data_IF_535389482436
#
_entry.id   IF_535389482436
#
_cell.length_a   1.000
_cell.length_b   1.000
_cell.length_c   1.000
_cell.angle_alpha   90.00
_cell.angle_beta   90.00
_cell.angle_gamma   90.00
#
_symmetry.space_group_name_H-M   'P 1'
#
loop_
_entity.id
_entity.type
_entity.pdbx_description
1 polymer ?
#
# COMPACT_ATOMS: atom_id res chain seq x y z
N UNK A 1 22.87 16.19 6.19
CA UNK A 1 21.32 16.41 7.05
C UNK A 1 20.98 15.15 7.23
N UNK A 2 20.62 14.75 8.56
CA UNK A 2 19.93 13.76 9.14
C UNK A 2 18.07 14.03 8.03
N UNK A 3 17.79 12.67 7.46
CA UNK A 3 16.67 12.58 6.56
C UNK A 3 15.17 12.74 8.24
N UNK A 4 14.82 14.06 8.61
CA UNK A 4 13.79 14.15 9.33
C UNK A 4 12.68 12.65 8.90
N UNK A 5 12.97 11.57 10.24
CA UNK A 5 11.75 10.49 9.61
C UNK A 5 10.46 11.01 9.41
N UNK A 6 9.63 10.91 9.05
CA UNK A 6 7.71 11.15 8.78
C UNK A 6 7.24 10.20 9.62
N UNK A 7 7.38 10.36 11.40
CA UNK A 7 6.42 9.01 11.66
C UNK A 7 5.08 8.88 11.45
N UNK A 8 4.36 9.89 10.88
CA UNK A 8 2.72 9.44 10.20
C UNK A 8 2.71 8.90 9.30
N UNK A 9 3.97 8.50 8.16
CA UNK A 9 4.23 7.61 7.25
C UNK A 9 4.07 6.44 7.78
N UNK A 10 5.43 6.28 8.54
CA UNK A 10 5.83 4.82 9.48
C UNK A 10 4.47 4.53 10.08
N UNK A 11 3.78 5.04 10.93
CA UNK A 11 2.39 4.30 11.48
C UNK A 11 1.57 3.87 10.29
N UNK A 12 1.53 4.95 9.10
CA UNK A 12 0.30 4.70 8.03
C UNK A 12 0.74 3.61 7.39
N UNK A 13 1.96 3.10 7.04
CA UNK A 13 2.93 1.41 6.58
C UNK A 13 2.96 0.77 7.51
N UNK A 14 3.02 0.56 8.83
CA UNK A 14 2.69 -0.36 9.69
C UNK A 14 1.03 -1.06 9.94
N UNK A 15 0.34 0.02 10.02
CA UNK A 15 -1.05 -0.18 9.90
C UNK A 15 -1.36 -0.68 8.45
N UNK A 16 -1.06 -0.34 7.51
CA UNK A 16 -1.12 -1.25 6.40
C UNK A 16 -0.89 -2.67 5.92
N UNK A 17 0.56 -2.31 6.51
CA UNK A 17 1.13 -3.86 6.72
C UNK A 17 0.44 -5.01 7.44
N UNK A 18 -0.12 -4.62 8.77
CA UNK A 18 -0.95 -5.50 9.27
C UNK A 18 -2.32 -5.93 8.80
N UNK A 19 -2.78 -4.94 7.66
CA UNK A 19 -4.18 -4.77 7.37
C UNK A 19 -4.19 -5.92 6.26
N UNK A 20 -3.10 -5.95 5.81
CA UNK A 20 -2.86 -6.61 4.08
C UNK A 20 -2.56 -7.84 4.71
N UNK A 21 -1.67 -8.14 5.91
CA UNK A 21 -1.56 -9.56 5.71
C UNK A 21 -2.42 -10.02 6.92
N UNK A 22 -3.28 -9.86 7.41
CA UNK A 22 -4.63 -10.29 8.21
C UNK A 22 -5.70 -10.36 7.17
N UNK A 23 -5.41 -9.80 5.72
CA UNK A 23 -6.34 -10.49 5.03
C UNK A 23 -5.94 -11.73 4.34
N UNK A 24 -4.68 -12.16 4.73
CA UNK A 24 -4.39 -13.36 3.81
C UNK A 24 -4.41 -14.81 5.01
N UNK A 25 -4.84 -13.90 6.05
CA UNK A 25 -4.94 -14.99 7.35
C UNK A 25 -6.14 -16.16 7.52
N UNK A 26 -7.32 -16.20 6.29
CA UNK A 26 -8.16 -16.83 6.40
C UNK A 26 -7.48 -18.55 7.16
N UNK A 27 -6.55 -18.65 6.95
CA UNK A 27 -6.52 -20.03 7.14
C UNK A 27 -5.93 -20.36 8.85
N UNK A 28 -5.48 -18.90 9.12
CA UNK A 28 -5.59 -18.95 10.66
C UNK A 28 -6.54 -18.74 11.52
N UNK A 29 -7.72 -18.84 10.72
CA UNK A 29 -9.42 -18.48 11.42
C UNK A 29 -9.93 -19.30 11.29
N UNK A 30 -9.48 -20.25 10.49
CA UNK A 30 -10.19 -21.94 10.16
C UNK A 30 -10.81 -22.03 11.85
N UNK A 31 -11.69 -22.87 11.98
CA UNK A 31 -12.43 -23.16 12.89
C UNK A 31 -12.61 -22.40 13.94
N UNK A 32 -12.44 -20.80 14.22
CA UNK A 32 -12.68 -19.63 14.24
C UNK A 32 -14.18 -18.87 13.99
N UNK A 33 -13.50 -17.78 13.08
CA UNK A 33 -14.79 -17.29 11.92
C UNK A 33 -13.34 -16.54 10.63
N UNK A 34 -13.46 -17.25 9.56
CA UNK A 34 -12.94 -16.56 8.43
C UNK A 34 -13.00 -15.11 7.94
N UNK A 35 -14.54 -14.77 8.47
CA UNK A 35 -14.29 -13.30 8.53
C UNK A 35 -13.49 -11.88 9.06
N UNK A 36 -12.80 -12.56 9.89
CA UNK A 36 -11.94 -12.00 10.75
C UNK A 36 -10.46 -11.24 9.92
N UNK A 37 -10.11 -12.49 8.65
CA UNK A 37 -9.17 -12.12 7.42
C UNK A 37 -9.98 -11.22 6.48
N UNK A 38 -9.58 -9.88 7.08
CA UNK A 38 -10.32 -8.51 6.29
C UNK A 38 -9.43 -7.74 6.60
N UNK A 39 -9.45 -6.55 6.05
CA UNK A 39 -8.85 -4.86 5.56
C UNK A 39 -7.90 -5.04 4.60
N UNK A 40 -7.63 -5.82 3.70
CA UNK A 40 -7.09 -5.75 3.02
C UNK A 40 -7.41 -4.90 1.67
N UNK A 41 -8.66 -4.18 2.14
CA UNK A 41 -8.43 -3.15 0.42
C UNK A 41 -8.21 -1.56 1.38
N UNK A 42 -8.44 -1.46 2.30
CA UNK A 42 -8.56 -0.37 3.37
C UNK A 42 -6.45 -0.74 3.68
N UNK A 43 -5.70 -1.58 4.20
CA UNK A 43 -3.99 -1.41 3.89
C UNK A 43 -3.53 -1.47 2.69
N UNK A 44 -4.17 -1.72 1.81
CA UNK A 44 -3.32 -1.52 0.55
C UNK A 44 -4.02 0.31 0.07
N UNK A 45 -4.82 0.54 0.31
CA UNK A 45 -5.42 2.34 0.16
C UNK A 45 -4.40 2.92 0.92
N UNK A 46 -4.04 2.25 1.95
CA UNK A 46 -2.79 3.10 2.94
C UNK A 46 -1.46 3.19 1.98
N UNK A 47 -1.56 1.83 1.35
CA UNK A 47 0.11 1.89 1.27
C UNK A 47 0.21 3.15 -0.26
N UNK A 48 -0.74 2.78 -0.87
CA UNK A 48 -0.73 3.44 -2.18
C UNK A 48 -0.88 5.46 -1.80
N UNK A 49 -1.42 5.36 -1.02
CA UNK A 49 -1.50 6.96 -0.31
C UNK A 49 -0.32 7.33 -0.22
N UNK A 50 0.71 6.76 1.12
CA UNK A 50 2.03 6.76 1.20
C UNK A 50 3.30 6.57 -0.01
N UNK A 51 2.56 5.75 -0.51
CA UNK A 51 3.42 5.70 -1.76
C UNK A 51 3.65 7.18 -2.85
N UNK A 52 2.06 7.61 -2.86
CA UNK A 52 1.72 8.92 -3.68
C UNK A 52 2.52 10.05 -3.17
N UNK A 53 2.17 10.73 -1.82
CA UNK A 53 2.81 11.42 -0.80
C UNK A 53 4.32 11.06 -0.77
N UNK A 54 5.13 10.22 -0.72
CA UNK A 54 6.78 10.01 -0.83
C UNK A 54 7.27 9.98 -2.23
N UNK A 55 6.49 9.45 -3.15
CA UNK A 55 6.74 10.11 -4.74
C UNK A 55 6.72 11.29 -5.09
N UNK A 56 5.65 12.26 -4.48
CA UNK A 56 5.58 13.72 -5.04
C UNK A 56 6.95 14.12 -4.16
N UNK A 57 6.36 14.06 -2.74
CA UNK A 57 8.10 14.51 -1.79
C UNK A 57 9.62 14.07 -2.83
N UNK A 58 9.56 12.98 -3.06
CA UNK A 58 10.94 13.08 -3.46
C UNK A 58 11.16 13.45 -5.15
N UNK A 59 10.11 13.69 -5.74
CA UNK A 59 9.86 14.55 -7.09
C UNK A 59 10.61 15.27 -7.18
N UNK A 60 10.38 16.52 -6.05
CA UNK A 60 11.18 17.62 -5.55
C UNK A 60 12.35 17.91 -5.67
N UNK A 61 13.03 16.91 -5.80
CA UNK A 61 14.77 16.34 -5.23
C UNK A 61 15.40 15.80 -6.44
N UNK A 62 13.97 15.28 -7.68
CA UNK A 62 15.02 14.92 -8.73
C UNK A 62 13.98 15.16 -10.30
N UNK A 63 14.19 16.21 -10.06
CA UNK A 63 13.15 17.24 -11.49
C UNK A 63 13.83 16.66 -12.39
N UNK A 64 15.32 16.67 -12.57
CA UNK A 64 16.64 16.50 -13.58
C UNK A 64 16.60 15.05 -14.06
N UNK A 65 15.99 14.00 -13.55
CA UNK A 65 16.05 12.98 -13.67
C UNK A 65 15.39 12.20 -15.17
N UNK A 66 15.73 11.63 -16.15
CA UNK A 66 14.96 11.05 -17.61
C UNK A 66 14.12 10.31 -16.79
N UNK A 67 13.13 9.78 -17.42
CA UNK A 67 12.06 8.81 -17.05
C UNK A 67 12.81 7.82 -16.80
N UNK A 68 14.08 7.13 -17.73
CA UNK A 68 14.72 5.96 -17.59
C UNK A 68 15.38 5.90 -16.25
N UNK A 69 16.15 6.89 -16.01
CA UNK A 69 17.15 6.81 -14.61
C UNK A 69 16.09 6.98 -13.28
N UNK A 70 15.26 7.66 -13.25
CA UNK A 70 13.80 7.83 -12.62
C UNK A 70 13.28 6.36 -12.38
N UNK A 71 12.53 5.56 -13.08
CA UNK A 71 12.08 4.67 -13.33
C UNK A 71 13.14 3.37 -12.85
N UNK A 72 14.85 3.51 -13.43
CA UNK A 72 15.49 2.39 -12.54
C UNK A 72 15.90 2.36 -11.56
N UNK A 73 15.45 3.41 -11.13
CA UNK A 73 15.57 4.03 -9.85
C UNK A 73 14.62 2.90 -8.77
N UNK A 74 13.71 3.31 -9.20
CA UNK A 74 12.12 2.42 -8.39
C UNK A 74 12.30 1.27 -8.78
N UNK A 75 12.33 0.36 -10.02
CA UNK A 75 12.96 -1.21 -9.95
C UNK A 75 14.03 -1.24 -9.37
N UNK A 76 14.79 -0.76 -9.29
CA UNK A 76 16.12 -1.29 -7.96
C UNK A 76 15.38 -1.40 -7.04
N UNK A 77 14.78 -0.96 -6.36
CA UNK A 77 13.84 -1.02 -4.99
C UNK A 77 13.43 -2.50 -5.01
N UNK A 78 12.47 -2.54 -5.57
CA UNK A 78 11.50 -3.56 -5.77
C UNK A 78 12.12 -5.26 -6.23
N UNK A 79 12.76 -5.16 -7.45
CA UNK A 79 12.96 -6.21 -7.64
C UNK A 79 13.96 -7.09 -7.44
N UNK A 80 14.79 -6.69 -6.56
CA UNK A 80 15.65 -7.47 -5.81
C UNK A 80 15.30 -8.69 -4.57
N UNK A 81 14.00 -8.15 -3.77
CA UNK A 81 12.96 -8.98 -3.20
C UNK A 81 12.64 -9.97 -3.95
N UNK A 82 11.83 -9.72 -5.13
CA UNK A 82 10.78 -10.30 -5.91
C UNK A 82 12.21 -11.42 -6.49
N UNK A 83 12.82 -11.17 -6.80
CA UNK A 83 13.74 -12.70 -7.64
C UNK A 83 14.30 -12.95 -6.66
N UNK A 84 15.20 -12.64 -5.41
CA UNK A 84 16.04 -13.60 -4.64
C UNK A 84 14.27 -14.81 -3.98
N UNK A 85 13.25 -13.96 -3.60
CA UNK A 85 12.10 -15.17 -3.32
C UNK A 85 11.44 -15.98 -4.02
N UNK A 86 11.65 -15.43 -5.08
CA UNK A 86 11.21 -16.28 -5.86
C UNK A 86 12.26 -17.55 -6.14
N UNK A 87 13.52 -17.29 -6.35
CA UNK A 87 14.55 -18.41 -6.18
C UNK A 87 14.13 -20.04 -5.10
N UNK A 88 13.82 -18.54 -3.72
CA UNK A 88 14.55 -19.55 -2.37
C UNK A 88 12.66 -19.97 -2.37
N UNK A 89 11.61 -19.60 -2.92
CA UNK A 89 10.53 -20.29 -2.73
C UNK A 89 11.04 -21.79 -3.83
N UNK A 90 11.02 -21.63 -4.95
CA UNK A 90 11.55 -23.05 -5.46
C UNK A 90 12.36 -23.43 -4.55
N UNK A 91 13.33 -23.43 -4.30
CA UNK A 91 14.34 -24.24 -3.32
C UNK A 91 14.24 -25.25 -2.17
N UNK A 92 13.13 -24.13 -1.82
CA UNK A 92 12.30 -24.80 -0.47
C UNK A 92 11.21 -25.43 -0.87
N UNK A 93 10.48 -24.70 -1.50
CA UNK A 93 9.02 -25.49 -1.51
C UNK A 93 8.84 -26.21 -2.73
N UNK A 94 9.66 -26.24 -3.50
CA UNK A 94 9.79 -25.91 -4.95
C UNK A 94 8.77 -25.59 -6.28
N UNK A 95 8.05 -24.42 -5.63
CA UNK A 95 7.16 -23.88 -6.33
C UNK A 95 7.63 -23.17 -8.11
N UNK A 96 6.99 -22.91 -8.85
CA UNK A 96 7.62 -23.06 -10.08
C UNK A 96 8.46 -21.75 -10.65
N UNK A 97 9.37 -21.76 -11.10
CA UNK A 97 10.73 -20.63 -11.56
C UNK A 97 10.55 -20.81 -13.01
N UNK A 98 9.70 -19.86 -13.45
CA UNK A 98 9.09 -18.98 -14.43
C UNK A 98 9.81 -17.79 -14.61
N UNK A 99 10.01 -17.10 -15.70
CA UNK A 99 10.75 -16.28 -16.28
C UNK A 99 9.86 -14.80 -16.06
N UNK A 100 8.11 -14.77 -16.19
CA UNK A 100 7.05 -13.95 -15.74
C UNK A 100 6.97 -13.64 -13.81
N UNK A 101 7.48 -14.72 -13.07
CA UNK A 101 7.10 -14.63 -11.93
C UNK A 101 9.15 -13.85 -11.51
N UNK A 102 10.07 -14.38 -11.64
CA UNK A 102 10.68 -14.02 -11.54
C UNK A 102 11.40 -12.32 -11.95
N UNK A 103 11.01 -12.35 -13.06
CA UNK A 103 10.95 -10.73 -13.60
C UNK A 103 9.94 -9.96 -13.73
N UNK A 104 8.79 -10.12 -14.21
CA UNK A 104 7.13 -9.56 -13.45
C UNK A 104 6.55 -9.56 -12.56
N UNK A 105 7.10 -10.62 -11.51
CA UNK A 105 6.87 -10.25 -10.10
C UNK A 105 5.06 -10.95 -10.27
N UNK A 106 4.11 -11.62 -11.58
CA UNK A 106 3.48 -12.33 -11.62
C UNK A 106 2.35 -12.46 -10.32
N UNK A 107 2.74 -13.41 -9.57
CA UNK A 107 2.17 -13.89 -8.83
C UNK A 107 1.66 -12.33 -7.61
N UNK A 108 2.38 -11.28 -7.95
CA UNK A 108 2.03 -10.64 -7.16
C UNK A 108 1.69 -8.55 -8.17
N UNK A 109 0.32 -8.99 -7.92
CA UNK A 109 -1.08 -7.87 -8.30
C UNK A 109 -0.47 -6.76 -8.23
N UNK A 110 -0.19 -6.46 -6.79
CA UNK A 110 0.20 -5.45 -5.77
C UNK A 110 1.43 -4.80 -6.86
N UNK A 111 2.76 -5.70 -6.92
CA UNK A 111 3.45 -4.90 -7.38
C UNK A 111 3.70 -4.63 -9.21
N UNK A 112 2.61 -5.55 -9.69
CA UNK A 112 2.85 -4.91 -11.32
C UNK A 112 1.83 -3.94 -11.31
N UNK A 113 1.15 -3.63 -10.23
CA UNK A 113 -0.08 -2.22 -10.00
C UNK A 113 1.27 -1.19 -9.86
N UNK A 114 1.82 -1.27 -8.89
CA UNK A 114 2.73 -0.50 -8.28
C UNK A 114 3.39 0.44 -9.44
N UNK A 115 3.98 -0.50 -10.58
CA UNK A 115 5.27 -0.07 -11.57
C UNK A 115 4.53 0.40 -12.52
N UNK A 116 3.26 -0.03 -12.61
CA UNK A 116 2.48 0.54 -13.82
C UNK A 116 2.09 2.10 -13.34
N UNK A 117 1.52 2.35 -12.15
CA UNK A 117 1.68 3.78 -11.60
C UNK A 117 2.65 4.68 -11.06
N UNK A 118 3.81 3.57 -11.06
CA UNK A 118 4.88 4.98 -11.28
C UNK A 118 5.07 5.35 -12.89
N UNK A 119 5.12 4.86 -13.64
CA UNK A 119 4.97 5.56 -15.15
C UNK A 119 3.84 6.23 -15.69
N UNK A 120 2.67 6.11 -14.58
CA UNK A 120 2.01 6.93 -14.96
C UNK A 120 1.78 8.66 -13.67
N UNK A 121 2.56 7.78 -13.08
CA UNK A 121 2.62 8.98 -12.36
C UNK A 121 3.91 10.07 -12.94
N UNK A 122 5.60 9.74 -13.31
CA UNK A 122 5.86 10.28 -13.55
C UNK A 122 5.36 10.70 -15.13
N UNK A 123 4.49 10.48 -15.88
CA UNK A 123 3.71 11.09 -17.16
C UNK A 123 2.89 12.11 -16.67
N UNK A 124 2.41 11.81 -16.01
CA UNK A 124 1.07 13.12 -14.59
C UNK A 124 1.95 14.15 -14.83
N UNK A 125 2.71 14.23 -14.04
CA UNK A 125 3.58 14.93 -13.18
C UNK A 125 4.67 15.92 -13.21
N UNK A 126 5.48 15.17 -14.45
CA UNK A 126 6.53 15.60 -15.36
C UNK A 126 6.12 16.23 -16.79
N UNK A 127 5.81 14.91 -16.82
CA UNK A 127 5.60 15.35 -19.06
C UNK A 127 4.63 16.70 -19.64
N UNK A 128 3.59 16.00 -18.36
CA UNK A 128 2.19 16.73 -19.38
C UNK A 128 2.11 18.36 -18.53
N UNK A 129 2.47 18.19 -17.34
CA UNK A 129 3.08 20.14 -17.23
C UNK A 129 3.91 20.98 -17.77
N UNK A 130 4.81 20.15 -18.39
CA UNK A 130 5.94 20.81 -18.97
C UNK A 130 5.79 21.05 -20.52
N UNK A 131 4.34 20.43 -20.96
CA UNK A 131 3.98 20.49 -22.21
C UNK A 131 2.42 21.57 -21.69
N UNK A 132 1.86 21.48 -20.63
CA UNK A 132 0.76 22.46 -20.61
C UNK A 132 1.11 23.06 -19.49
N UNK A 133 1.40 24.76 -20.20
CA UNK A 133 1.97 26.25 -19.22
C UNK A 133 0.66 26.53 -17.86
N UNK A 134 -0.88 25.39 -18.57
CA UNK A 134 -1.14 26.53 -17.83
C UNK A 134 -1.84 26.18 -16.53
N UNK A 135 -1.54 25.34 -15.86
CA UNK A 135 -1.89 24.50 -14.46
C UNK A 135 -0.60 24.67 -13.47
N UNK A 136 -0.75 25.25 -12.99
CA UNK A 136 0.07 25.27 -11.97
C UNK A 136 0.14 24.52 -10.42
N UNK A 137 0.64 23.93 -9.56
CA UNK A 137 0.04 23.84 -8.13
C UNK A 137 -0.84 22.82 -7.69
N UNK A 138 -1.32 23.31 -6.24
CA UNK A 138 -2.56 22.73 -6.28
C UNK A 138 -4.08 22.31 -6.46
N UNK A 139 -4.01 23.61 -7.73
CA UNK A 139 -5.30 23.49 -8.49
C UNK A 139 -5.06 22.26 -9.61
N UNK A 140 -3.80 22.16 -10.17
CA UNK A 140 -2.89 20.89 -11.14
C UNK A 140 -3.77 19.56 -10.30
N UNK A 141 -3.03 19.40 -9.31
CA UNK A 141 -3.37 18.29 -8.42
C UNK A 141 -4.81 17.73 -7.90
N UNK A 142 -5.51 18.54 -7.69
CA UNK A 142 -6.62 18.47 -7.43
C UNK A 142 -7.60 18.19 -8.65
N UNK A 143 -6.89 18.49 -9.40
CA UNK A 143 -8.09 18.17 -10.87
C UNK A 143 -7.24 16.45 -11.78
N UNK A 144 -5.96 16.07 -11.28
CA UNK A 144 -5.70 15.10 -11.64
C UNK A 144 -6.01 14.29 -11.02
N UNK A 145 -6.13 14.56 -9.33
CA UNK A 145 -7.42 13.62 -8.57
C UNK A 145 -8.24 13.23 -8.52
N UNK A 146 -9.13 14.60 -9.18
CA UNK A 146 -10.85 14.37 -9.66
C UNK A 146 -11.00 13.53 -10.87
N UNK A 147 -9.80 13.62 -11.71
CA UNK A 147 -9.83 13.06 -13.18
C UNK A 147 -9.75 11.38 -12.20
N UNK A 148 -8.72 11.04 -11.61
CA UNK A 148 -8.61 9.93 -11.66
C UNK A 148 -9.43 9.04 -10.46
N UNK A 149 -10.31 9.79 -9.46
CA UNK A 149 -11.81 9.62 -9.23
C UNK A 149 -13.11 9.48 -10.17
N UNK A 150 -13.11 9.92 -11.55
CA UNK A 150 -13.90 10.20 -12.61
C UNK A 150 -13.45 8.54 -13.17
N UNK A 151 -12.39 8.45 -13.51
CA UNK A 151 -12.00 7.12 -14.62
C UNK A 151 -12.21 6.07 -13.65
N UNK A 152 -11.64 6.02 -12.46
CA UNK A 152 -12.53 4.69 -11.41
C UNK A 152 -14.07 4.49 -11.10
N UNK A 153 -14.80 5.56 -10.97
CA UNK A 153 -16.29 5.27 -10.78
C UNK A 153 -16.90 4.77 -12.66
N UNK A 154 -16.48 5.53 -13.85
CA UNK A 154 -16.42 5.40 -15.13
C UNK A 154 -16.13 3.85 -15.21
N UNK A 155 -14.75 3.30 -15.22
CA UNK A 155 -14.21 1.86 -15.18
C UNK A 155 -15.27 0.83 -14.50
N UNK A 156 -15.68 1.16 -13.41
CA UNK A 156 -16.60 0.45 -12.62
C UNK A 156 -17.93 0.46 -13.04
N UNK A 157 -18.65 1.37 -14.03
CA UNK A 157 -19.70 0.99 -14.87
C UNK A 157 -19.51 0.53 -16.02
N UNK A 158 -18.19 0.53 -16.80
CA UNK A 158 -17.62 0.07 -17.99
C UNK A 158 -17.27 -1.66 -17.78
N UNK A 159 -17.05 -2.00 -16.72
CA UNK A 159 -16.51 -3.25 -16.75
C UNK A 159 -17.71 -4.07 -16.07
N UNK A 160 -17.96 -5.18 -17.18
CA UNK A 160 -18.89 -6.24 -16.73
C UNK A 160 -18.57 -6.67 -15.64
N UNK A 161 -19.10 -6.65 -14.22
CA UNK A 161 -18.53 -7.47 -12.78
C UNK A 161 -20.07 -8.80 -13.08
N UNK A 162 -19.37 -9.92 -12.48
CA UNK A 162 -20.04 -10.92 -12.19
C UNK A 162 -20.89 -10.53 -10.92
N UNK A 163 -22.57 -10.74 -11.05
CA UNK A 163 -23.22 -10.68 -10.21
C UNK A 163 -23.13 -11.33 -8.85
N UNK A 164 -23.26 -10.31 -7.71
CA UNK A 164 -22.63 -10.94 -6.49
C UNK A 164 -21.36 -11.03 -5.92
N UNK A 165 -20.50 -10.59 -6.83
CA UNK A 165 -19.24 -10.67 -6.33
C UNK A 165 -19.12 -9.15 -5.63
N UNK A 166 -18.61 -8.77 -4.73
CA UNK A 166 -17.78 -7.44 -4.18
C UNK A 166 -16.51 -7.22 -4.82
N UNK A 167 -16.34 -5.84 -5.29
CA UNK A 167 -15.30 -5.04 -6.37
C UNK A 167 -14.94 -6.43 -6.80
N UNK A 168 -15.00 -6.14 -8.13
CA UNK A 168 -13.91 -6.98 -9.60
C UNK A 168 -12.57 -6.76 -9.08
N UNK A 169 -11.54 -8.01 -9.07
CA UNK A 169 -10.60 -7.69 -8.93
C UNK A 169 -9.71 -6.47 -9.72
N UNK A 170 -9.86 -6.45 -11.35
CA UNK A 170 -9.53 -5.61 -11.87
C UNK A 170 -10.27 -4.11 -11.30
N UNK A 171 -11.41 -3.73 -10.68
CA UNK A 171 -11.45 -2.44 -10.27
C UNK A 171 -10.56 -1.88 -9.19
N UNK A 172 -9.93 -2.55 -8.05
CA UNK A 172 -8.61 -2.32 -7.34
C UNK A 172 -7.40 -1.90 -8.04
N UNK A 173 -7.09 -2.40 -9.27
CA UNK A 173 -6.09 -1.61 -10.30
C UNK A 173 -6.09 -0.44 -10.39
N UNK A 174 -7.70 0.46 -10.41
CA UNK A 174 -8.12 1.59 -11.12
C UNK A 174 -8.38 2.07 -9.95
N UNK A 175 -8.82 1.83 -9.42
CA UNK A 175 -9.08 2.74 -7.81
C UNK A 175 -8.25 3.28 -6.81
N UNK A 176 -7.31 2.20 -6.46
CA UNK A 176 -6.04 2.88 -5.57
C UNK A 176 -5.00 3.98 -6.73
N UNK A 177 -5.06 3.65 -7.50
CA UNK A 177 -4.33 5.16 -8.63
C UNK A 177 -5.01 6.41 -8.17
N UNK A 178 -6.40 6.86 -8.06
CA UNK A 178 -7.24 7.75 -7.34
C UNK A 178 -6.06 8.12 -5.85
N UNK A 179 -6.17 6.92 -5.45
CA UNK A 179 -5.95 6.85 -3.41
C UNK A 179 -4.31 7.80 -3.50
N UNK A 180 -3.56 6.95 -4.58
CA UNK A 180 -2.54 7.12 -4.72
C UNK A 180 -2.06 8.94 -5.13
N UNK A 181 -3.28 9.29 -6.25
CA UNK A 181 -3.19 11.05 -6.45
C UNK A 181 -3.29 11.79 -5.16
N UNK A 182 -4.53 11.34 -4.73
CA UNK A 182 -4.93 11.86 -3.20
C UNK A 182 -3.56 11.98 -2.38
N UNK A 183 -2.79 10.90 -2.04
CA UNK A 183 -1.57 11.03 -1.32
C UNK A 183 -0.12 12.27 -2.10
N UNK A 184 -0.29 12.43 -3.02
CA UNK A 184 0.57 13.52 -3.93
C UNK A 184 -0.20 14.54 -3.30
N UNK A 185 -1.64 14.88 -3.82
CA UNK A 185 -2.15 16.07 -3.75
C UNK A 185 -2.18 16.56 -2.03
N UNK A 186 -2.09 16.06 -0.95
CA UNK A 186 -2.14 15.88 0.62
C UNK A 186 -0.86 16.14 0.51
N UNK A 187 0.29 15.77 -0.11
CA UNK A 187 1.58 16.14 0.00
C UNK A 187 2.02 17.96 -0.20
N UNK A 188 1.33 18.29 -1.55
CA UNK A 188 1.19 19.33 -2.04
C UNK A 188 0.76 20.68 -1.05
N UNK A 189 -0.73 19.72 -0.75
CA UNK A 189 -1.40 21.08 0.44
C UNK A 189 -1.00 20.91 1.67
N UNK A 190 -0.03 19.78 2.38
CA UNK A 190 0.16 19.38 3.89
C UNK A 190 0.15 20.84 4.82
N UNK A 191 1.07 22.16 4.06
CA UNK A 191 0.97 23.16 4.83
C UNK A 191 -0.48 24.16 5.01
N UNK A 192 -1.27 23.57 3.75
CA UNK A 192 -2.95 23.98 4.47
C UNK A 192 -4.14 23.40 5.19
N UNK A 193 -3.55 21.98 5.09
CA UNK A 193 -4.23 21.09 6.21
C UNK A 193 -4.12 21.48 7.70
N UNK A 194 -5.52 22.01 7.77
CA UNK A 194 -5.54 22.05 9.77
C UNK A 194 -5.85 20.87 9.78
N UNK A 195 -4.53 21.11 11.02
CA UNK A 195 -4.91 19.66 12.14
C UNK A 195 -6.15 19.88 13.11
N UNK A 196 -7.13 19.41 12.99
CA UNK A 196 -8.26 19.96 13.97
C UNK A 196 -8.25 19.54 15.20
N UNK A 197 -9.38 18.68 15.82
CA UNK A 197 -9.70 18.25 16.98
C UNK A 197 -9.50 16.44 16.49
N UNK A 198 -8.43 15.86 17.59
CA UNK A 198 -8.07 14.66 17.26
C UNK A 198 -9.54 13.31 17.52
N UNK A 199 -10.11 14.36 18.48
CA UNK A 199 -11.61 13.13 18.54
C UNK A 199 -12.44 13.46 17.59
N UNK A 200 -12.10 14.22 16.55
CA UNK A 200 -13.54 14.24 15.17
C UNK A 200 -12.37 13.44 14.02
N UNK A 201 -11.28 13.97 14.35
CA UNK A 201 -10.55 12.95 13.16
C UNK A 201 -10.10 11.50 13.78
N UNK A 202 -10.40 11.28 14.38
CA UNK A 202 -10.93 9.58 14.76
C UNK A 202 -12.34 9.14 14.65
N UNK A 203 -13.45 9.70 14.84
CA UNK A 203 -14.19 9.56 14.96
C UNK A 203 -14.73 9.38 13.19
N UNK A 204 -14.09 10.48 12.56
CA UNK A 204 -14.22 10.53 11.04
C UNK A 204 -13.58 8.94 10.52
N UNK A 205 -12.43 8.55 10.77
CA UNK A 205 -11.95 7.61 10.32
C UNK A 205 -12.70 6.58 10.60
N UNK A 206 -13.36 6.46 12.03
CA UNK A 206 -14.16 4.92 12.48
C UNK A 206 -15.12 5.53 11.62
N UNK A 207 -15.97 6.21 11.54
CA UNK A 207 -17.06 6.47 10.65
C UNK A 207 -17.13 5.98 9.29
N UNK A 208 -15.90 6.44 8.41
CA UNK A 208 -15.53 5.93 7.16
C UNK A 208 -15.35 4.64 7.36
N UNK A 209 -14.68 3.85 8.08
CA UNK A 209 -14.75 2.45 7.60
C UNK A 209 -15.91 1.58 8.53
N UNK A 210 -16.51 2.08 9.31
CA UNK A 210 -18.04 1.71 9.32
C UNK A 210 -18.29 1.20 8.16
N UNK A 211 -18.63 2.62 7.54
CA UNK A 211 -19.21 3.12 6.19
C UNK A 211 -19.00 2.00 5.10
N UNK A 212 -17.89 2.17 5.08
CA UNK A 212 -17.20 1.21 3.49
C UNK A 212 -17.83 0.07 3.90
N UNK A 213 -17.83 -0.73 5.19
CA UNK A 213 -18.17 -1.92 5.35
C UNK A 213 -19.87 -2.44 5.50
N UNK A 214 -20.85 -1.10 5.46
CA UNK A 214 -21.94 -1.55 5.73
C UNK A 214 -22.73 -1.47 4.11
N UNK A 215 -21.86 -0.29 3.31
CA UNK A 215 -22.38 -0.15 2.18
C UNK A 215 -21.91 -1.71 1.32
N UNK A 216 -20.68 -2.17 1.45
CA UNK A 216 -20.08 -3.19 0.90
C UNK A 216 -21.58 -4.30 1.31
N UNK A 217 -21.76 -4.32 2.89
CA UNK A 217 -22.69 -5.30 3.73
C UNK A 217 -24.14 -5.22 2.83
N UNK A 218 -24.98 -4.11 2.46
CA UNK A 218 -25.77 -3.81 1.90
C UNK A 218 -25.94 -4.45 0.24
N UNK A 219 -24.88 -4.61 -0.21
CA UNK A 219 -24.98 -4.58 -1.81
C UNK A 219 -24.53 -6.17 -1.69
N UNK A 220 -24.06 -6.88 -1.11
CA UNK A 220 -23.61 -8.12 -1.07
C UNK A 220 -24.85 -9.03 -0.89
N UNK A 221 -24.44 -9.77 -2.40
CA UNK A 221 -25.50 -10.64 -3.02
C UNK A 221 -26.75 -10.14 -3.46
N UNK A 222 -26.49 -8.50 -4.12
CA UNK A 222 -27.44 -8.06 -4.91
C UNK A 222 -27.24 -7.68 -6.39
N UNK A 223 -28.21 -7.37 -7.12
CA UNK A 223 -27.90 -7.30 -8.63
C UNK A 223 -28.55 -6.33 -9.08
N UNK A 224 -28.19 -5.53 -10.37
CA UNK A 224 -28.62 -4.39 -10.73
C UNK A 224 -27.84 -2.81 -10.18
N UNK A 225 -29.37 -2.42 -10.12
CA UNK A 225 -28.54 -0.79 -9.44
C UNK A 225 -28.44 -1.10 -7.71
N UNK A 226 -28.50 -2.08 -7.21
CA UNK A 226 -28.35 -2.09 -5.96
C UNK A 226 -27.04 -2.55 -6.23
N UNK A 227 -26.50 -3.11 -6.94
CA UNK A 227 -25.58 -3.98 -7.05
C UNK A 227 -24.06 -2.61 -7.38
N UNK A 228 -24.62 -1.94 -7.86
CA UNK A 228 -24.18 -0.27 -8.39
C UNK A 228 -23.59 0.47 -7.35
N UNK A 229 -24.75 0.50 -6.30
CA UNK A 229 -24.44 1.24 -5.00
C UNK A 229 -23.33 1.10 -4.50
N UNK A 230 -22.40 -0.26 -4.66
CA UNK A 230 -20.89 -0.49 -4.13
C UNK A 230 -19.95 0.88 -4.42
N UNK A 231 -20.12 1.59 -5.92
CA UNK A 231 -19.21 2.65 -6.11
C UNK A 231 -18.95 3.40 -4.94
N UNK A 232 -20.06 3.63 -4.46
CA UNK A 232 -19.84 4.80 -3.53
C UNK A 232 -19.27 4.30 -1.99
N UNK A 233 -19.01 3.31 -1.92
CA UNK A 233 -18.11 2.76 -0.97
C UNK A 233 -16.50 3.23 -1.03
N UNK A 234 -16.08 4.07 -2.69
CA UNK A 234 -14.95 4.67 -2.76
C UNK A 234 -14.95 5.71 -1.92
N UNK A 235 -15.84 6.38 -1.23
CA UNK A 235 -16.12 8.03 -0.73
C UNK A 235 -15.82 7.92 0.40
N UNK A 236 -15.97 6.15 1.31
CA UNK A 236 -15.71 6.23 3.21
C UNK A 236 -14.13 5.61 2.88
N UNK A 237 -13.24 5.29 1.71
CA UNK A 237 -12.59 4.42 1.18
C UNK A 237 -11.49 5.84 1.32
N UNK A 238 -11.47 6.78 0.89
CA UNK A 238 -10.46 7.67 0.45
C UNK A 238 -10.82 8.67 1.54
N UNK A 239 -12.02 8.54 2.26
CA UNK A 239 -12.17 9.27 3.71
C UNK A 239 -11.16 8.72 4.75
N UNK A 240 -11.41 7.33 5.08
CA UNK A 240 -10.89 6.88 5.78
C UNK A 240 -8.88 6.87 5.87
N UNK A 241 -8.59 6.68 4.65
CA UNK A 241 -7.21 7.35 4.34
C UNK A 241 -6.50 8.66 4.66
N UNK A 242 -7.80 9.36 4.51
CA UNK A 242 -7.24 11.06 4.44
C UNK A 242 -7.44 11.16 5.87
N UNK A 243 -8.28 10.69 6.98
CA UNK A 243 -8.55 10.87 8.45
C UNK A 243 -7.25 10.08 8.79
N UNK A 244 -7.18 8.80 8.80
CA UNK A 244 -6.02 8.06 8.76
C UNK A 244 -4.67 8.67 8.67
N UNK A 245 -4.62 9.58 7.87
CA UNK A 245 -3.23 10.68 7.85
C UNK A 245 -3.46 11.45 9.04
N UNK A 246 -4.42 12.10 8.98
CA UNK A 246 -4.14 13.31 9.74
C UNK A 246 -4.20 12.39 11.53
N UNK A 247 -5.11 11.16 11.83
CA UNK A 247 -4.78 10.86 13.04
C UNK A 247 -3.45 10.23 13.18
N UNK A 248 -2.39 9.97 12.18
CA UNK A 248 -1.06 9.19 12.03
C UNK A 248 -0.13 10.63 12.52
N UNK A 249 -1.21 11.89 12.18
CA UNK A 249 -0.26 12.97 12.25
C UNK A 249 -0.07 14.14 13.26
N UNK A 250 -0.57 13.19 14.66
CA UNK A 250 -0.59 13.84 15.95
C UNK A 250 0.33 13.51 16.35
N UNK A 251 0.32 14.44 17.71
CA UNK A 251 1.90 14.31 18.69
C UNK A 251 1.66 12.78 19.69
N UNK A 252 0.53 11.99 19.91
CA UNK A 252 0.81 10.72 20.18
C UNK A 252 1.74 9.84 19.23
N UNK A 253 1.55 9.89 17.85
CA UNK A 253 2.51 9.10 16.81
C UNK A 253 3.98 9.01 17.34
N UNK A 254 4.31 10.38 17.70
CA UNK A 254 5.68 11.04 17.63
C UNK A 254 6.26 10.31 19.00
N UNK A 255 5.08 10.01 19.81
CA UNK A 255 5.39 9.62 21.46
C UNK A 255 6.08 8.19 21.30
N UNK A 256 4.55 7.72 20.34
CA UNK A 256 4.83 5.84 20.04
C UNK A 256 6.35 5.80 19.58
N UNK A 257 5.91 6.03 18.73
CA UNK A 257 7.90 5.73 17.90
C UNK A 257 8.74 6.52 18.82
N UNK A 258 8.84 7.74 19.34
CA UNK A 258 9.80 7.71 20.54
C UNK A 258 10.20 6.52 21.48
N UNK A 259 9.03 5.88 21.93
CA UNK A 259 9.63 4.69 22.77
C UNK A 259 10.23 4.02 22.00
N UNK A 260 11.62 3.23 22.77
CA UNK A 260 12.81 2.77 22.63
C UNK A 260 12.14 1.11 22.03
N UNK A 261 11.42 0.36 22.43
CA UNK A 261 10.84 -0.92 22.05
C UNK A 261 9.75 -0.66 20.71
N UNK A 262 8.48 -0.43 21.27
CA UNK A 262 7.55 0.30 20.57
C UNK A 262 8.06 0.70 19.14
N UNK A 263 8.61 1.90 19.30
CA UNK A 263 8.78 2.78 17.70
C UNK A 263 10.16 2.26 16.81
N UNK A 264 10.51 1.05 17.66
CA UNK A 264 11.79 0.71 17.01
C UNK A 264 10.83 -0.81 16.04
N UNK A 265 9.99 -1.63 16.58
CA UNK A 265 9.01 -2.60 16.43
C UNK A 265 8.41 -1.81 15.17
N UNK A 266 7.17 -0.66 15.51
CA UNK A 266 6.64 0.20 14.17
C UNK A 266 7.18 0.29 13.04
N UNK A 267 8.90 0.99 13.88
CA UNK A 267 9.64 1.63 11.91
C UNK A 267 9.82 0.26 11.22
N UNK A 268 10.60 -1.32 12.24
CA UNK A 268 11.19 -2.30 11.59
C UNK A 268 10.17 -2.75 10.44
N UNK A 269 8.75 -2.96 11.07
CA UNK A 269 7.63 -3.04 10.26
C UNK A 269 7.40 -2.37 8.58
N UNK A 270 6.98 -0.90 9.47
CA UNK A 270 6.87 0.23 8.07
C UNK A 270 8.07 -0.11 7.59
N UNK A 271 9.50 -0.80 7.49
CA UNK A 271 10.58 -0.16 7.13
C UNK A 271 10.40 -2.65 6.13
N UNK A 272 9.46 -2.25 6.79
CA UNK A 272 9.39 -4.48 5.69
C UNK A 272 8.52 -4.22 5.12
N UNK A 273 7.80 -3.49 4.21
CA UNK A 273 6.25 -3.79 4.57
C UNK A 273 6.11 -4.33 3.15
N UNK A 274 6.92 -4.08 2.40
CA UNK A 274 7.26 -4.63 0.28
C UNK A 274 7.86 -6.41 0.66
N UNK A 275 8.92 -6.32 1.70
CA UNK A 275 8.90 -7.95 1.66
C UNK A 275 7.99 -8.69 2.51
N UNK A 276 7.43 -8.12 3.45
CA UNK A 276 6.38 -8.90 4.12
C UNK A 276 5.16 -9.40 3.32
N UNK A 277 4.84 -8.61 2.24
CA UNK A 277 4.40 -8.41 1.51
C UNK A 277 4.66 -9.96 0.07
N UNK A 278 5.52 -9.99 0.16
CA UNK A 278 5.99 -10.85 -0.82
C UNK A 278 6.29 -12.11 -0.09
N UNK A 279 7.04 -12.14 1.04
CA UNK A 279 6.91 -13.89 1.88
C UNK A 279 5.50 -14.10 2.42
N UNK A 280 4.63 -13.23 2.96
CA UNK A 280 3.51 -13.90 3.63
C UNK A 280 2.85 -15.05 3.26
N UNK A 281 2.97 -15.07 1.55
CA UNK A 281 1.48 -16.44 1.18
C UNK A 281 2.62 -17.90 0.92
N UNK A 282 3.86 -17.75 1.33
CA UNK A 282 4.56 -19.10 1.44
C UNK A 282 4.22 -19.33 3.44
N UNK A 283 4.14 -18.68 4.03
CA UNK A 283 4.59 -19.14 5.60
C UNK A 283 3.06 -18.55 6.29
N UNK A 284 1.98 -18.33 5.68
CA UNK A 284 0.77 -18.39 6.47
C UNK A 284 0.22 -20.06 6.44
N UNK A 285 0.40 -20.59 7.46
CA UNK A 285 -0.10 -22.00 7.68
C UNK A 285 -1.36 -21.89 8.90
N UNK A 286 -2.02 -23.17 8.89
CA UNK A 286 -2.94 -23.82 9.92
C UNK A 286 -2.49 -24.32 11.10
N UNK A 287 -1.30 -25.25 10.73
CA UNK A 287 -0.43 -25.71 12.02
C UNK A 287 -0.68 -25.61 13.56
N UNK A 288 -0.80 -24.03 13.81
CA UNK A 288 -1.09 -23.57 14.90
C UNK A 288 -1.99 -23.09 15.40
N UNK A 289 -3.12 -23.64 14.79
CA UNK A 289 -4.29 -23.07 15.24
C UNK A 289 -5.00 -23.61 16.35
N UNK A 290 -4.07 -24.53 17.10
CA UNK A 290 -4.79 -24.90 18.42
C UNK A 290 -4.13 -24.29 20.05
N UNK A 291 -3.38 -23.15 19.31
CA UNK A 291 -2.99 -21.89 20.09
C UNK A 291 -4.01 -20.46 19.97
N UNK A 292 -4.82 -20.55 19.22
CA UNK A 292 -5.60 -19.40 18.85
C UNK A 292 -6.16 -18.70 19.91
N UNK A 293 -5.37 -17.23 20.10
CA UNK A 293 -4.99 -16.29 18.82
C UNK A 293 -3.99 -16.04 19.35
N UNK A 294 -2.61 -17.26 19.78
CA UNK A 294 -1.37 -16.74 19.56
C UNK A 294 -0.74 -17.53 18.15
N UNK A 295 -1.43 -18.15 17.86
CA UNK A 295 -0.80 -18.57 15.88
C UNK A 295 -0.94 -17.05 15.05
N UNK A 296 -1.75 -15.90 15.24
CA UNK A 296 -2.24 -14.86 14.75
C UNK A 296 -0.53 -14.40 15.10
N UNK A 297 -0.21 -13.58 16.50
CA UNK A 297 1.47 -13.14 16.68
C UNK A 297 2.18 -14.00 16.04
N UNK A 298 2.63 -15.34 16.49
CA UNK A 298 3.46 -16.48 15.82
C UNK A 298 3.82 -16.03 14.46
N UNK A 299 3.04 -16.35 13.65
CA UNK A 299 2.89 -16.41 12.03
C UNK A 299 3.35 -14.70 11.58
N UNK A 300 2.71 -14.06 12.48
CA UNK A 300 3.22 -12.63 11.80
C UNK A 300 4.57 -12.40 11.98
N UNK A 301 5.18 -13.02 13.58
CA UNK A 301 6.84 -12.70 13.74
C UNK A 301 7.54 -13.51 12.86
N UNK A 302 7.18 -14.68 12.40
CA UNK A 302 7.93 -15.75 11.21
C UNK A 302 7.84 -14.55 10.27
N UNK A 303 6.51 -14.09 9.73
CA UNK A 303 6.83 -13.21 8.58
C UNK A 303 7.72 -12.14 8.20
N UNK A 304 7.76 -11.45 10.07
CA UNK A 304 8.54 -10.22 9.64
C UNK A 304 10.29 -10.83 9.60
N UNK A 305 10.59 -12.11 10.40
CA UNK A 305 11.75 -12.09 10.08
C UNK A 305 12.21 -13.05 8.74
N UNK A 306 11.30 -13.66 7.99
CA UNK A 306 11.65 -13.80 6.79
C UNK A 306 11.54 -12.66 5.71
N UNK A 307 10.82 -11.70 6.09
CA UNK A 307 11.26 -10.31 5.30
C UNK A 307 12.17 -9.75 5.91
N UNK A 308 12.89 -9.35 6.95
CA UNK A 308 14.04 -8.99 7.47
C UNK A 308 15.30 -9.48 6.55
N UNK A 309 14.70 -10.80 7.05
CA UNK A 309 16.17 -11.77 5.83
C UNK A 309 16.10 -11.90 4.27
N UNK A 310 15.18 -11.53 3.72
CA UNK A 310 14.82 -11.19 2.48
C UNK A 310 15.22 -9.96 2.25
N UNK A 311 15.46 -8.56 3.13
CA UNK A 311 15.67 -7.36 3.22
C UNK A 311 16.77 -7.26 2.71
N UNK A 312 18.04 -8.23 4.29
CA UNK A 312 19.45 -8.36 3.95
C UNK A 312 20.03 -8.62 2.75
N UNK A 313 19.50 -9.98 2.12
CA UNK A 313 19.65 -10.40 0.68
C UNK A 313 19.97 -9.39 -0.45
N UNK A 314 18.58 -8.74 -0.17
CA UNK A 314 17.81 -7.98 -1.42
C UNK A 314 19.45 -6.80 -1.24
N UNK A 315 19.74 -6.70 -0.26
CA UNK A 315 20.74 -4.69 0.25
C UNK A 315 22.07 -5.81 -0.15
N UNK A 316 22.40 -7.21 0.00
CA UNK A 316 23.51 -7.74 -0.24
C UNK A 316 23.89 -8.09 -1.85
N UNK A 317 22.51 -8.45 -2.48
CA UNK A 317 22.55 -8.38 -3.57
C UNK A 317 22.79 -7.16 -4.62
N UNK A 318 22.22 -6.01 -4.39
CA UNK A 318 22.58 -4.79 -4.68
C UNK A 318 24.01 -4.91 -4.88
N UNK A 319 24.55 -4.87 -3.69
CA UNK A 319 25.93 -4.43 -3.31
C UNK A 319 26.83 -4.99 -4.39
N UNK A 320 26.83 -6.51 -4.37
CA UNK A 320 27.15 -7.10 -5.58
C UNK A 320 27.57 -6.09 -7.03
N UNK A 321 26.29 -5.99 -7.46
CA UNK A 321 25.65 -5.43 -8.80
C UNK A 321 26.29 -4.11 -8.59
N UNK A 322 26.30 -3.31 -8.09
CA UNK A 322 26.74 -1.52 -7.96
C UNK A 322 28.09 -1.85 -7.28
N UNK A 323 28.64 -1.96 -6.59
CA UNK A 323 30.20 -1.80 -6.35
C UNK A 323 29.78 -0.86 -5.11
N UNK A 324 28.44 -1.08 -5.05
CA UNK A 324 28.20 0.64 -4.02
C UNK A 324 28.43 -0.63 -2.34
N UNK A 325 28.96 0.26 -1.21
CA UNK A 325 29.10 0.12 -0.13
C UNK A 325 27.34 -0.44 0.37
N UNK A 326 27.58 -1.76 1.22
CA UNK A 326 26.29 -2.12 1.98
C UNK A 326 25.26 -1.52 2.48
N UNK A 327 24.04 -0.89 2.18
CA UNK A 327 23.55 -0.29 2.86
C UNK A 327 22.06 -1.28 3.37
N UNK A 328 22.30 -0.84 4.74
CA UNK A 328 20.58 -1.75 4.57
C UNK A 328 20.06 -0.17 5.20
N UNK A 329 18.99 0.24 4.65
CA UNK A 329 18.41 1.14 5.12
C UNK A 329 16.91 0.60 5.15
N UNK A 330 16.39 0.55 6.78
CA UNK A 330 14.88 -0.47 7.46
C UNK A 330 14.21 1.23 7.97
#
# INVERSE_FOLDING_TARGET
>A
MSKKRLYSLDMMKFMAALMITNSHFQPLYEGVNTTFATFGVQGNALFFFVAGYLLMMGFGKHKELSFIDWFKGKIRRLWPAVFIWVVAANLIWDAPLTFDKMILGSDYWFLQTIVVYYALFYLLIKVLPAKCRFWGGNKYMLSLFGLAVACSVAYFFWMPVAEGSPFHTSFHFVCHFSIMMMGALVYVCRDRISMGHWVKDVCGMALSFVLYFLILAIVKNKTGWLYDVQVLALVPLHSFVYYGYKVASYKWTDWCLGKRFLGKGISLVAGLTLEIYIVQFMLITNKWNSVFPLNIVIVFAIICLAAYLLKVMAAAFLSLLSKDKFALEI
#
